data_IF_351008788591
#
_entry.id   IF_351008788591
#
_cell.length_a   1.000
_cell.length_b   1.000
_cell.length_c   1.000
_cell.angle_alpha   90.00
_cell.angle_beta   90.00
_cell.angle_gamma   90.00
#
_symmetry.space_group_name_H-M   'P 1'
#
loop_
_entity.id
_entity.type
_entity.pdbx_description
1 polymer ?
#
# COMPACT_ATOMS: atom_id res chain seq x y z
N UNK A 1 57.49 -0.68 4.01
CA UNK A 1 56.31 -1.40 4.87
C UNK A 1 55.70 -3.07 3.88
N UNK A 2 55.55 -3.85 4.29
CA UNK A 2 55.41 -5.31 3.79
C UNK A 2 53.51 -4.93 3.73
N UNK A 3 52.77 -4.81 2.12
CA UNK A 3 51.53 -5.39 2.27
C UNK A 3 50.78 -6.02 3.43
N UNK A 4 49.37 -5.82 4.07
CA UNK A 4 49.10 -6.57 5.11
C UNK A 4 48.82 -8.18 4.22
N UNK A 5 48.89 -9.40 5.02
CA UNK A 5 48.00 -10.61 3.90
C UNK A 5 46.81 -10.03 3.36
N UNK A 6 46.16 -10.58 2.13
CA UNK A 6 45.54 -10.79 1.93
C UNK A 6 44.42 -11.18 2.68
N UNK A 7 43.13 -10.87 3.05
CA UNK A 7 42.14 -11.56 3.86
C UNK A 7 41.89 -12.96 3.18
N UNK A 8 41.92 -13.89 4.10
CA UNK A 8 42.09 -15.51 3.50
C UNK A 8 40.98 -15.31 2.78
N UNK A 9 41.16 -16.04 1.77
CA UNK A 9 40.29 -16.25 0.72
C UNK A 9 38.63 -17.35 1.11
N UNK A 10 39.23 -18.12 2.49
CA UNK A 10 38.29 -18.79 3.50
C UNK A 10 37.23 -17.58 4.07
N UNK A 11 37.39 -16.42 4.39
CA UNK A 11 36.90 -15.39 5.16
C UNK A 11 36.01 -14.83 4.40
N UNK A 12 36.46 -14.36 3.32
CA UNK A 12 35.57 -13.46 2.04
C UNK A 12 34.57 -14.65 1.64
N UNK A 13 34.44 -15.80 1.66
CA UNK A 13 33.97 -16.93 1.28
C UNK A 13 32.90 -17.01 2.24
N UNK A 14 33.16 -16.67 3.49
CA UNK A 14 31.91 -16.94 4.41
C UNK A 14 31.28 -16.57 4.45
N UNK A 15 31.76 -14.65 4.60
CA UNK A 15 31.11 -13.17 4.40
C UNK A 15 30.39 -13.11 3.46
N UNK A 16 30.84 -13.92 2.42
CA UNK A 16 29.22 -13.78 1.29
C UNK A 16 28.13 -14.90 1.41
N UNK A 17 28.50 -15.85 1.79
CA UNK A 17 27.36 -16.67 2.55
C UNK A 17 26.57 -16.56 3.37
N UNK A 18 27.16 -15.71 4.43
CA UNK A 18 26.08 -14.94 5.01
C UNK A 18 25.71 -13.93 4.44
N UNK A 19 25.94 -13.02 3.65
CA UNK A 19 25.06 -12.32 3.09
C UNK A 19 24.11 -13.05 1.93
N UNK A 20 24.61 -14.16 1.36
CA UNK A 20 23.65 -14.86 0.70
C UNK A 20 22.26 -15.05 1.32
N UNK A 21 22.81 -15.74 2.42
CA UNK A 21 21.88 -16.74 3.30
C UNK A 21 20.88 -15.55 3.85
N UNK A 22 21.41 -14.55 4.42
CA UNK A 22 20.18 -13.40 5.15
C UNK A 22 19.93 -12.71 4.00
N UNK A 23 20.01 -12.51 2.71
CA UNK A 23 19.41 -11.87 1.44
C UNK A 23 18.32 -12.97 1.41
N UNK A 24 18.71 -14.46 1.03
CA UNK A 24 17.47 -15.09 0.65
C UNK A 24 16.40 -15.30 2.00
N UNK A 25 17.06 -15.19 2.86
CA UNK A 25 16.25 -15.85 4.81
C UNK A 25 14.99 -14.20 4.06
N UNK A 26 15.61 -12.62 3.95
CA UNK A 26 14.82 -12.03 4.10
C UNK A 26 13.65 -11.86 3.10
N UNK A 27 14.22 -12.38 1.99
CA UNK A 27 13.50 -12.66 0.29
C UNK A 27 12.26 -13.47 0.53
N UNK A 28 12.61 -14.54 1.57
CA UNK A 28 11.65 -15.85 1.73
C UNK A 28 10.78 -14.89 2.95
N UNK A 29 11.33 -14.27 4.04
CA UNK A 29 10.34 -13.82 4.67
C UNK A 29 8.67 -12.89 4.29
N UNK A 30 10.00 -11.75 3.36
CA UNK A 30 8.86 -11.28 2.42
C UNK A 30 7.95 -11.94 1.23
N UNK A 31 8.31 -12.77 0.93
CA UNK A 31 7.48 -14.10 0.51
C UNK A 31 5.89 -14.32 0.59
N UNK A 32 6.96 -14.98 2.32
CA UNK A 32 5.35 -15.98 2.76
C UNK A 32 4.60 -15.37 3.87
N UNK A 33 5.43 -13.98 4.21
CA UNK A 33 4.82 -13.19 5.46
C UNK A 33 3.27 -12.54 4.90
N UNK A 34 3.19 -12.52 4.01
CA UNK A 34 1.84 -11.44 3.20
C UNK A 34 0.82 -13.28 2.60
N UNK A 35 1.31 -14.72 2.77
CA UNK A 35 0.74 -15.29 2.18
C UNK A 35 0.25 -16.49 3.40
N UNK A 36 0.64 -16.22 5.02
CA UNK A 36 0.10 -16.43 6.05
C UNK A 36 -0.99 -15.83 6.38
N UNK A 37 -0.31 -14.19 6.83
CA UNK A 37 -1.58 -13.43 7.30
C UNK A 37 -0.94 -11.89 6.53
N UNK A 38 -2.22 -11.89 5.13
CA UNK A 38 -2.13 -10.57 5.02
C UNK A 38 -2.24 -9.28 5.35
N UNK A 39 -2.63 -9.19 6.12
CA UNK A 39 -3.10 -8.08 7.49
C UNK A 39 -1.82 -7.70 8.68
N UNK A 40 -1.17 -8.48 9.21
CA UNK A 40 -0.22 -9.10 10.02
C UNK A 40 1.02 -7.35 9.32
N UNK A 41 1.42 -6.75 10.62
CA UNK A 41 1.98 -5.86 10.35
C UNK A 41 3.55 -6.58 10.24
N UNK A 42 4.29 -5.99 9.59
CA UNK A 42 5.27 -6.42 9.51
C UNK A 42 6.78 -5.91 10.65
N UNK A 43 7.10 -6.92 11.85
CA UNK A 43 7.96 -6.28 12.68
C UNK A 43 9.35 -5.12 11.58
N UNK A 44 9.17 -3.95 12.97
CA UNK A 44 10.07 -3.09 12.90
C UNK A 44 10.00 -2.37 11.20
N UNK A 45 8.66 -2.18 10.57
CA UNK A 45 8.03 -1.12 9.86
C UNK A 45 7.35 -0.59 10.68
N UNK A 46 7.55 0.66 11.13
CA UNK A 46 6.86 1.89 11.40
C UNK A 46 6.33 2.73 10.68
N UNK A 47 4.92 3.53 10.90
CA UNK A 47 4.39 4.83 9.73
C UNK A 47 4.38 4.33 8.28
N UNK A 48 3.79 3.30 8.58
CA UNK A 48 3.01 2.17 7.22
C UNK A 48 3.81 2.33 6.14
N UNK A 49 5.64 3.14 6.09
CA UNK A 49 6.42 3.06 4.92
C UNK A 49 6.50 1.15 4.44
N UNK A 50 6.39 -0.26 5.10
CA UNK A 50 6.38 -1.02 4.60
C UNK A 50 5.26 -0.93 3.66
N UNK A 51 4.24 -0.96 4.33
CA UNK A 51 2.77 -1.15 3.35
C UNK A 51 2.92 -0.36 1.89
N UNK A 52 3.14 0.98 2.40
CA UNK A 52 3.39 1.64 1.34
C UNK A 52 4.00 1.25 -0.26
N UNK A 53 5.57 0.94 0.15
CA UNK A 53 6.49 -0.02 -0.42
C UNK A 53 5.83 -1.74 -1.10
N UNK A 54 5.90 -2.13 -0.26
CA UNK A 54 5.59 -3.59 -0.49
C UNK A 54 3.52 -3.70 -1.12
N UNK A 55 2.82 -2.90 -0.91
CA UNK A 55 1.57 -2.70 -1.42
C UNK A 55 1.51 -1.98 -2.71
N UNK A 56 2.66 -1.63 -3.29
CA UNK A 56 2.65 -0.69 -4.49
C UNK A 56 2.99 -1.65 -5.52
N UNK A 57 2.23 -1.05 -6.79
CA UNK A 57 2.25 -2.24 -8.19
C UNK A 57 4.12 -2.29 -8.51
N UNK A 58 4.96 -1.81 -7.64
CA UNK A 58 6.48 -1.95 -8.07
C UNK A 58 6.83 -3.16 -6.99
N UNK A 59 6.03 -3.93 -6.13
CA UNK A 59 6.40 -4.58 -5.46
C UNK A 59 5.87 -6.23 -6.00
N UNK A 60 5.78 -6.20 -7.66
CA UNK A 60 4.84 -6.81 -8.36
C UNK A 60 5.80 -6.77 -9.69
N UNK A 61 6.21 -7.67 -10.13
CA UNK A 61 7.08 -7.98 -11.78
C UNK A 61 6.23 -9.06 -12.52
N UNK A 62 6.02 -8.43 -13.14
CA UNK A 62 5.11 -9.70 -14.17
C UNK A 62 3.57 -10.37 -13.71
N UNK A 63 3.25 -9.78 -12.36
CA UNK A 63 2.44 -10.41 -11.70
C UNK A 63 2.59 -11.07 -10.60
N UNK A 64 4.18 -11.13 -10.86
CA UNK A 64 4.61 -12.23 -9.10
C UNK A 64 4.86 -11.22 -8.17
N UNK A 65 5.05 -11.73 -7.05
CA UNK A 65 5.91 -10.57 -5.89
C UNK A 65 7.31 -10.54 -6.19
N UNK A 66 8.02 -9.53 -5.93
CA UNK A 66 9.40 -9.20 -6.95
C UNK A 66 10.10 -10.40 -5.49
N UNK A 67 9.47 -10.30 -4.36
CA UNK A 67 10.51 -11.11 -3.33
C UNK A 67 10.56 -12.69 -3.85
N UNK A 68 9.72 -13.24 -4.73
CA UNK A 68 9.79 -14.46 -5.80
C UNK A 68 11.30 -14.22 -6.30
N UNK A 69 11.70 -13.87 -7.38
CA UNK A 69 12.81 -13.97 -7.91
C UNK A 69 14.18 -13.42 -7.22
N UNK A 70 13.55 -12.39 -6.00
CA UNK A 70 14.69 -12.13 -4.97
C UNK A 70 15.38 -13.57 -4.41
N UNK A 71 14.03 -14.28 -3.81
CA UNK A 71 14.80 -15.26 -3.52
C UNK A 71 15.63 -16.73 -4.20
N UNK A 72 15.08 -16.47 -5.26
CA UNK A 72 15.73 -17.27 -6.26
C UNK A 72 17.07 -16.86 -7.05
N UNK A 73 17.48 -15.65 -6.44
CA UNK A 73 18.70 -14.68 -7.22
C UNK A 73 19.87 -14.93 -5.83
N UNK A 74 18.93 -14.72 -4.32
CA UNK A 74 19.66 -15.28 -3.72
C UNK A 74 20.47 -16.60 -3.46
N UNK A 75 19.32 -17.79 -3.63
CA UNK A 75 19.57 -19.06 -4.01
C UNK A 75 20.63 -19.00 -4.77
N UNK A 76 20.73 -18.71 -5.86
CA UNK A 76 21.92 -19.05 -6.94
C UNK A 76 22.96 -18.81 -6.48
N UNK A 77 23.04 -17.16 -5.93
CA UNK A 77 24.13 -16.88 -5.23
C UNK A 77 24.53 -17.69 -4.14
N UNK A 78 24.14 -18.71 -3.36
CA UNK A 78 24.39 -19.38 -2.55
C UNK A 78 24.81 -20.61 -2.94
N UNK A 79 24.29 -21.65 -4.07
CA UNK A 79 24.79 -22.55 -4.88
C UNK A 79 26.02 -21.82 -5.82
N UNK A 80 25.96 -21.10 -5.81
CA UNK A 80 27.33 -20.03 -6.83
C UNK A 80 28.57 -20.37 -6.00
N UNK A 81 28.65 -20.45 -4.99
CA UNK A 81 29.58 -21.04 -3.92
C UNK A 81 29.94 -22.57 -3.83
N UNK A 82 29.47 -23.61 -4.60
CA UNK A 82 30.30 -24.39 -4.98
C UNK A 82 31.11 -24.21 -5.65
N UNK A 83 32.05 -25.13 -5.77
CA UNK A 83 33.24 -25.38 -6.55
C UNK A 83 32.95 -24.98 -7.91
N UNK A 84 31.91 -26.07 -8.61
CA UNK A 84 31.43 -26.40 -10.21
C UNK A 84 30.58 -25.39 -10.75
N UNK A 85 30.04 -24.58 -9.74
CA UNK A 85 29.17 -23.01 -10.05
C UNK A 85 29.74 -21.99 -9.67
N UNK A 86 31.01 -21.64 -9.33
CA UNK A 86 31.83 -20.33 -8.81
C UNK A 86 31.65 -19.18 -9.76
N UNK A 87 31.92 -19.98 -11.22
CA UNK A 87 32.01 -18.75 -12.70
C UNK A 87 31.14 -17.93 -12.46
N UNK A 88 29.75 -18.18 -11.94
CA UNK A 88 28.13 -17.70 -11.33
C UNK A 88 28.08 -16.66 -10.89
N UNK A 89 29.44 -16.78 -9.36
CA UNK A 89 29.56 -15.88 -8.46
C UNK A 89 29.02 -14.25 -8.63
N UNK A 90 30.15 -13.71 -9.53
CA UNK A 90 30.31 -12.51 -10.58
C UNK A 90 29.15 -11.90 -10.84
N UNK A 91 28.29 -12.85 -11.80
CA UNK A 91 27.22 -12.03 -12.81
C UNK A 91 26.10 -12.53 -11.85
N UNK A 92 25.90 -12.61 -10.89
CA UNK A 92 24.53 -13.34 -9.98
C UNK A 92 24.25 -11.84 -8.91
N UNK A 93 25.95 -11.91 -8.36
CA UNK A 93 26.37 -10.64 -7.18
C UNK A 93 26.20 -9.42 -8.27
N UNK A 94 26.25 -9.55 -9.78
CA UNK A 94 26.15 -7.70 -10.43
C UNK A 94 24.86 -7.58 -10.41
N UNK A 95 23.94 -9.12 -10.78
CA UNK A 95 22.46 -9.13 -11.12
C UNK A 95 21.63 -8.37 -9.77
N UNK A 96 22.25 -9.31 -8.72
CA UNK A 96 21.47 -8.83 -7.08
C UNK A 96 21.24 -6.93 -7.13
N UNK A 97 23.00 -6.23 -7.53
CA UNK A 97 22.90 -5.19 -7.11
C UNK A 97 22.41 -4.10 -7.89
N UNK A 98 22.27 -4.64 -9.26
CA UNK A 98 21.23 -3.81 -10.55
C UNK A 98 19.94 -4.15 -10.05
N UNK A 99 19.46 -4.82 -9.84
CA UNK A 99 18.05 -4.77 -9.27
C UNK A 99 17.87 -3.88 -7.73
N UNK A 100 18.95 -4.16 -7.08
CA UNK A 100 18.66 -3.18 -6.10
C UNK A 100 18.84 -2.06 -6.12
N UNK A 101 20.04 -1.49 -6.96
CA UNK A 101 19.88 0.19 -7.67
C UNK A 101 18.31 0.40 -8.20
N UNK A 102 17.70 -0.28 -9.07
CA UNK A 102 16.46 0.00 -9.42
C UNK A 102 15.45 0.31 -8.32
N UNK A 103 15.40 -0.86 -7.43
CA UNK A 103 14.36 -1.03 -6.62
C UNK A 103 14.58 0.36 -5.08
N UNK A 104 15.65 1.03 -4.89
CA UNK A 104 16.09 2.09 -4.38
C UNK A 104 15.81 3.18 -4.91
N UNK A 105 16.06 3.38 -6.75
CA UNK A 105 15.52 4.62 -6.88
C UNK A 105 13.88 4.68 -7.18
N UNK A 106 13.31 3.60 -7.56
CA UNK A 106 11.94 3.46 -7.09
C UNK A 106 11.29 4.06 -5.53
N UNK A 107 11.97 3.56 -4.77
CA UNK A 107 11.65 4.21 -3.06
C UNK A 107 12.11 5.46 -3.13
N UNK A 108 13.02 5.83 -3.17
CA UNK A 108 13.80 6.96 -3.28
C UNK A 108 13.17 8.46 -3.87
N UNK A 109 12.30 7.66 -5.06
CA UNK A 109 11.80 8.59 -6.18
C UNK A 109 10.48 8.78 -6.75
N UNK A 110 10.22 7.34 -6.91
CA UNK A 110 9.00 7.45 -7.04
C UNK A 110 7.61 7.24 -5.93
N UNK A 111 7.94 6.29 -4.96
CA UNK A 111 7.02 6.25 -3.95
C UNK A 111 7.78 7.07 -2.40
N UNK A 112 8.98 7.84 -2.52
CA UNK A 112 9.23 8.86 -1.63
C UNK A 112 9.13 7.64 -0.16
N UNK A 113 9.43 6.79 0.03
CA UNK A 113 9.22 5.27 1.18
C UNK A 113 10.37 4.80 1.08
N UNK A 114 10.55 4.38 2.27
CA UNK A 114 11.78 3.29 2.68
C UNK A 114 11.11 2.32 3.42
N UNK A 115 11.23 0.80 3.02
CA UNK A 115 10.89 -0.44 3.42
C UNK A 115 12.54 -0.76 4.41
N UNK A 116 12.25 -0.77 5.58
CA UNK A 116 13.68 -1.04 5.96
C UNK A 116 14.14 -2.60 5.25
N UNK A 117 12.82 -3.64 5.66
CA UNK A 117 13.96 -5.00 5.05
C UNK A 117 14.14 -4.92 3.79
N UNK A 118 13.69 -4.01 3.04
CA UNK A 118 14.33 -3.53 1.37
C UNK A 118 15.67 -3.65 1.59
N UNK A 119 15.76 -2.37 1.99
CA UNK A 119 16.82 -1.73 2.05
C UNK A 119 17.71 -2.57 2.90
N UNK A 120 17.74 -3.59 4.07
CA UNK A 120 18.38 -4.29 4.47
C UNK A 120 18.58 -5.62 3.36
N UNK A 121 17.77 -5.95 2.76
CA UNK A 121 18.13 -6.66 1.73
C UNK A 121 18.75 -6.06 0.35
N UNK A 122 19.10 -4.78 0.45
CA UNK A 122 19.60 -4.30 -0.66
C UNK A 122 21.21 -4.05 -0.27
N UNK A 123 21.70 -3.91 0.66
CA UNK A 123 22.76 -3.74 1.76
C UNK A 123 23.11 -5.14 1.55
N UNK A 124 22.52 -6.56 1.95
CA UNK A 124 23.12 -7.51 1.53
C UNK A 124 23.45 -7.85 0.01
N UNK A 125 23.18 -7.57 -0.81
CA UNK A 125 23.05 -7.52 -2.75
C UNK A 125 24.56 -6.37 -2.59
N UNK A 126 25.08 -5.26 -1.72
CA UNK A 126 25.72 -4.81 -2.24
C UNK A 126 27.29 -4.94 -1.47
N UNK A 127 26.90 -5.71 -0.40
CA UNK A 127 27.96 -6.71 0.49
C UNK A 127 28.71 -7.62 -0.40
N UNK A 128 27.60 -8.30 -0.73
CA UNK A 128 27.96 -9.90 -1.42
C UNK A 128 28.71 -9.40 -3.17
N UNK A 129 28.38 -8.35 -3.56
CA UNK A 129 29.00 -7.86 -4.62
C UNK A 129 30.48 -7.22 -4.59
N UNK A 130 30.74 -6.49 -3.60
CA UNK A 130 31.68 -5.61 -2.88
C UNK A 130 32.79 -6.19 -2.36
N UNK A 131 32.71 -7.01 -1.46
CA UNK A 131 33.76 -8.45 -1.81
C UNK A 131 33.54 -9.16 -2.69
N UNK A 132 32.82 -9.58 -3.56
CA UNK A 132 33.39 -10.02 -5.06
C UNK A 132 34.24 -9.99 -6.28
N UNK A 133 33.61 -7.69 -5.66
CA UNK A 133 35.04 -7.06 -6.69
C UNK A 133 36.10 -7.05 -6.22
N UNK A 134 36.59 -7.33 -4.59
CA UNK A 134 37.52 -7.86 -4.08
C UNK A 134 38.44 -9.12 -4.71
N UNK A 135 37.85 -9.83 -4.67
CA UNK A 135 38.59 -10.62 -5.75
C UNK A 135 38.54 -11.26 -6.89
N UNK A 136 37.68 -10.33 -7.71
CA UNK A 136 37.68 -10.56 -8.91
C UNK A 136 39.12 -9.30 -10.23
N UNK A 137 39.72 -10.13 -10.86
CA UNK A 137 40.29 -9.43 -11.99
C UNK A 137 39.90 -8.54 -12.96
N UNK A 138 38.57 -8.97 -13.33
CA UNK A 138 38.34 -8.03 -14.12
C UNK A 138 36.78 -7.21 -13.88
N UNK A 139 36.83 -6.26 -13.64
CA UNK A 139 35.35 -5.38 -13.07
C UNK A 139 34.72 -4.96 -14.40
N UNK A 140 35.54 -5.05 -15.22
CA UNK A 140 34.34 -4.46 -17.07
C UNK A 140 33.12 -5.57 -17.00
N UNK A 141 33.79 -6.68 -16.47
CA UNK A 141 32.79 -7.70 -17.02
C UNK A 141 31.65 -8.15 -16.09
N UNK A 142 31.68 -6.64 -15.10
CA UNK A 142 30.62 -6.49 -14.20
C UNK A 142 29.00 -5.56 -14.80
N UNK A 143 29.68 -4.81 -15.58
CA UNK A 143 28.90 -3.88 -16.10
C UNK A 143 27.57 -4.56 -17.31
N UNK A 144 27.52 -5.43 -18.49
CA UNK A 144 26.51 -5.78 -18.51
C UNK A 144 25.30 -6.76 -17.53
N UNK A 145 25.86 -7.22 -16.78
CA UNK A 145 25.21 -7.77 -15.47
C UNK A 145 24.58 -6.99 -14.69
N UNK A 146 24.97 -5.95 -14.45
CA UNK A 146 24.55 -4.88 -13.68
C UNK A 146 23.66 -3.94 -14.49
N UNK A 147 23.78 -3.97 -15.22
CA UNK A 147 22.43 -3.39 -16.60
C UNK A 147 21.19 -4.31 -16.62
N UNK A 148 21.70 -5.78 -17.16
CA UNK A 148 20.79 -6.90 -17.04
C UNK A 148 19.74 -6.51 -15.85
N UNK A 149 21.23 -6.65 -14.74
CA UNK A 149 19.42 -6.58 -13.14
C UNK A 149 18.93 -5.14 -13.20
N UNK A 150 19.14 -4.45 -13.67
CA UNK A 150 18.53 -3.08 -13.24
C UNK A 150 17.38 -2.75 -14.96
N UNK A 151 17.52 -3.55 -15.75
CA UNK A 151 16.49 -3.10 -16.77
C UNK A 151 16.03 -4.51 -17.07
N UNK A 152 16.17 -5.44 -16.46
CA UNK A 152 15.16 -6.66 -16.95
C UNK A 152 14.10 -6.48 -15.67
N UNK A 153 14.32 -5.98 -14.21
CA UNK A 153 12.87 -5.75 -13.96
C UNK A 153 12.24 -4.53 -14.09
N UNK A 154 13.51 -3.58 -14.34
CA UNK A 154 12.43 -2.77 -14.47
C UNK A 154 11.74 -2.47 -15.85
N UNK A 155 12.15 -3.18 -17.30
CA UNK A 155 11.02 -3.64 -18.52
C UNK A 155 10.20 -4.61 -17.80
N UNK A 156 10.39 -5.22 -16.87
CA UNK A 156 9.25 -6.49 -15.96
C UNK A 156 7.82 -5.43 -15.42
N UNK A 157 8.28 -4.53 -14.62
CA UNK A 157 7.92 -3.57 -14.41
C UNK A 157 6.85 -2.36 -14.56
N UNK A 158 8.01 -1.74 -15.89
CA UNK A 158 7.15 -0.50 -16.59
C UNK A 158 6.03 -1.19 -17.44
N UNK A 159 6.38 -2.62 -18.26
CA UNK A 159 5.81 -2.98 -19.29
C UNK A 159 5.17 -4.15 -19.37
N UNK A 160 5.08 -4.77 -17.91
CA UNK A 160 4.58 -6.02 -17.62
C UNK A 160 3.02 -5.54 -17.15
N UNK A 161 2.26 -7.02 -16.88
CA UNK A 161 1.12 -6.91 -16.86
C UNK A 161 0.85 -5.89 -15.43
N UNK A 162 0.05 -5.31 -15.07
CA UNK A 162 -0.34 -4.82 -13.69
C UNK A 162 -0.89 -6.07 -13.13
N UNK A 163 -0.91 -5.80 -11.96
CA UNK A 163 -1.45 -6.69 -11.21
C UNK A 163 -2.85 -6.11 -11.43
N UNK A 164 -3.91 -7.63 -11.08
CA UNK A 164 -5.47 -6.95 -11.19
C UNK A 164 -5.96 -6.37 -9.82
N UNK A 165 -6.81 -5.70 -9.72
CA UNK A 165 -7.71 -5.34 -9.19
C UNK A 165 -8.50 -6.23 -8.81
N UNK A 166 -8.57 -6.55 -7.28
CA UNK A 166 -9.16 -7.79 -6.98
C UNK A 166 -10.45 -7.59 -5.71
N UNK A 167 -11.70 -7.76 -6.34
CA UNK A 167 -12.64 -7.30 -5.69
C UNK A 167 -12.99 -8.78 -5.05
N UNK A 168 -13.46 -8.47 -3.69
CA UNK A 168 -13.66 -10.01 -2.83
C UNK A 168 -15.28 -9.82 -2.27
N UNK A 169 -15.62 -10.83 -1.94
CA UNK A 169 -16.82 -11.20 -0.87
C UNK A 169 -16.69 -11.21 0.15
N UNK A 170 -17.44 -10.14 0.77
CA UNK A 170 -17.62 -10.13 2.32
C UNK A 170 -17.61 -11.42 3.19
N UNK A 171 -16.84 -11.41 4.20
CA UNK A 171 -17.25 -12.96 4.33
C UNK A 171 -18.21 -12.88 5.25
N UNK A 172 -18.81 -14.10 5.75
CA UNK A 172 -20.19 -14.09 6.00
C UNK A 172 -20.41 -13.69 7.36
N UNK A 173 -19.88 -13.60 8.13
CA UNK A 173 -19.82 -13.18 9.62
C UNK A 173 -19.42 -11.72 9.80
N UNK A 174 -19.87 -10.58 9.72
CA UNK A 174 -19.41 -9.17 9.98
C UNK A 174 -20.32 -9.61 10.94
N UNK A 175 -20.46 -8.80 12.13
CA UNK A 175 -21.03 -8.81 13.38
C UNK A 175 -21.80 -7.15 13.00
N UNK A 176 -22.91 -7.39 13.21
CA UNK A 176 -24.21 -6.30 12.72
C UNK A 176 -23.31 -5.13 13.63
N UNK A 177 -22.70 -4.58 12.65
CA UNK A 177 -22.72 -2.71 13.17
C UNK A 177 -24.34 -2.15 13.70
N UNK A 178 -23.78 -1.55 14.85
CA UNK A 178 -25.30 -0.82 15.71
C UNK A 178 -26.09 -0.08 14.40
N UNK A 179 -27.15 -0.89 14.37
CA UNK A 179 -27.52 0.03 13.47
C UNK A 179 -28.00 1.77 13.84
N UNK A 180 -27.48 2.78 12.92
CA UNK A 180 -27.78 4.13 13.38
C UNK A 180 -29.26 4.37 12.97
N UNK A 181 -30.08 4.85 13.45
CA UNK A 181 -31.18 5.62 13.35
C UNK A 181 -31.20 6.28 11.90
N UNK A 182 -31.83 5.76 10.88
CA UNK A 182 -31.89 6.58 9.59
C UNK A 182 -32.90 7.64 9.51
N UNK A 183 -32.48 8.92 9.43
CA UNK A 183 -33.29 9.57 9.31
C UNK A 183 -33.83 9.64 7.35
N UNK A 184 -35.28 10.34 7.74
CA UNK A 184 -35.45 10.17 6.36
C UNK A 184 -35.43 10.42 4.95
N UNK A 185 -35.35 9.67 4.16
CA UNK A 185 -34.43 9.61 2.89
C UNK A 185 -33.95 8.47 2.01
N UNK A 186 -33.32 8.45 1.08
CA UNK A 186 -32.73 7.71 0.63
C UNK A 186 -31.45 6.46 1.25
N UNK A 187 -31.68 5.50 1.81
CA UNK A 187 -31.12 4.77 2.23
C UNK A 187 -30.35 3.59 1.65
N UNK A 188 -29.39 3.27 1.76
CA UNK A 188 -28.69 2.16 0.58
C UNK A 188 -28.09 1.02 2.06
N UNK A 189 -27.90 -0.07 1.22
CA UNK A 189 -27.80 -1.39 2.31
C UNK A 189 -26.86 -2.27 1.46
N UNK A 190 -25.52 -3.09 2.75
CA UNK A 190 -24.84 -4.07 2.02
C UNK A 190 -24.93 -5.31 3.33
N UNK A 191 -24.21 -5.99 2.86
CA UNK A 191 -24.10 -7.33 3.96
C UNK A 191 -25.54 -8.23 4.31
N UNK A 192 -26.25 -7.79 3.01
CA UNK A 192 -27.53 -8.37 3.28
C UNK A 192 -28.42 -7.83 4.35
N UNK A 193 -28.62 -6.27 4.40
CA UNK A 193 -28.99 -5.48 5.04
C UNK A 193 -28.78 -4.98 5.93
N UNK A 194 -27.29 -5.54 7.31
CA UNK A 194 -26.51 -5.39 8.15
C UNK A 194 -25.84 -3.86 8.50
N UNK A 195 -25.33 -3.33 7.58
CA UNK A 195 -24.84 -2.19 7.26
C UNK A 195 -26.01 -1.12 5.89
N UNK A 196 -26.31 -0.41 6.71
CA UNK A 196 -27.68 1.03 6.77
C UNK A 196 -26.86 1.76 6.14
N UNK A 197 -27.02 2.87 5.12
CA UNK A 197 -26.35 4.35 5.17
C UNK A 197 -27.52 4.85 4.70
N UNK A 198 -28.43 6.38 5.33
CA UNK A 198 -28.52 7.44 5.15
C UNK A 198 -28.39 8.07 4.33
N UNK A 199 -28.27 8.81 3.01
CA UNK A 199 -27.14 8.97 2.08
C UNK A 199 -26.68 10.99 2.45
N UNK A 200 -28.12 11.58 2.90
CA UNK A 200 -28.27 12.58 3.67
C UNK A 200 -27.43 12.64 4.60
N UNK A 201 -27.42 11.56 5.21
CA UNK A 201 -26.29 11.82 6.77
C UNK A 201 -24.69 11.38 6.51
N UNK A 202 -24.46 11.42 5.54
CA UNK A 202 -22.70 10.97 5.12
C UNK A 202 -22.37 12.32 3.82
N UNK A 203 -21.56 12.18 4.05
CA UNK A 203 -20.87 13.35 2.87
C UNK A 203 -20.71 12.57 1.62
N UNK A 204 -20.94 13.22 0.40
CA UNK A 204 -21.48 12.17 -0.85
C UNK A 204 -20.55 12.94 -1.54
N UNK A 205 -19.67 12.24 -2.40
CA UNK A 205 -18.96 13.05 -4.15
C UNK A 205 -20.07 12.00 -4.93
N UNK A 206 -20.44 12.85 -5.91
CA UNK A 206 -21.34 12.63 -7.04
C UNK A 206 -22.68 13.28 -6.68
N UNK A 207 -23.59 12.36 -7.15
CA UNK A 207 -25.71 13.16 -7.32
C UNK A 207 -26.15 11.74 -6.01
N UNK A 208 -26.96 12.59 -5.33
CA UNK A 208 -27.49 11.29 -4.40
C UNK A 208 -28.84 10.58 -4.95
N UNK A 209 -29.09 10.74 -5.69
CA UNK A 209 -29.62 9.80 -6.65
C UNK A 209 -29.18 9.43 -7.80
N UNK A 210 -27.83 9.24 -7.56
CA UNK A 210 -27.07 8.10 -8.61
C UNK A 210 -27.28 6.72 -8.36
N UNK A 211 -27.40 5.62 -9.66
CA UNK A 211 -27.72 4.63 -9.87
C UNK A 211 -27.10 3.62 -8.77
N UNK A 212 -25.79 3.70 -8.68
CA UNK A 212 -25.05 3.12 -7.72
C UNK A 212 -24.45 4.07 -6.60
N UNK A 213 -24.46 3.52 -5.53
CA UNK A 213 -23.90 4.62 -4.34
C UNK A 213 -22.30 3.39 -3.47
N UNK A 214 -20.99 3.77 -3.80
CA UNK A 214 -20.40 3.05 -3.48
C UNK A 214 -20.16 3.55 -1.83
N UNK A 215 -19.78 2.87 -0.44
CA UNK A 215 -19.18 3.50 0.63
C UNK A 215 -17.39 3.58 0.71
N UNK A 216 -16.74 4.52 1.06
CA UNK A 216 -15.39 4.08 1.63
C UNK A 216 -15.43 4.67 2.39
N UNK A 217 -14.73 3.53 3.10
CA UNK A 217 -13.87 3.98 4.46
C UNK A 217 -12.47 4.66 3.91
N UNK A 218 -12.26 5.64 5.35
CA UNK A 218 -10.75 6.22 4.56
C UNK A 218 -10.24 6.95 5.92
N UNK A 219 -8.58 7.03 5.19
CA UNK A 219 -8.09 7.93 6.38
C UNK A 219 -7.65 8.82 5.69
N UNK A 220 -7.70 10.64 6.08
CA UNK A 220 -7.23 11.84 5.45
C UNK A 220 -5.21 11.40 5.21
N UNK A 221 -5.07 11.43 6.26
CA UNK A 221 -3.56 10.75 6.21
C UNK A 221 -2.87 9.86 5.63
N UNK A 222 -3.56 9.09 5.17
CA UNK A 222 -3.34 7.65 4.52
C UNK A 222 -3.00 7.77 3.06
N UNK A 223 -1.58 7.25 2.61
CA UNK A 223 -0.82 7.67 1.12
C UNK A 223 -2.01 7.09 0.10
N UNK A 224 -2.54 5.55 0.33
CA UNK A 224 -3.24 4.79 -0.49
C UNK A 224 -4.44 5.76 -0.16
N UNK A 225 -5.04 5.96 0.78
CA UNK A 225 -6.63 6.54 0.90
C UNK A 225 -6.47 8.03 -0.48
N UNK A 226 -5.29 8.98 -0.35
CA UNK A 226 -5.25 9.97 -1.16
C UNK A 226 -5.40 9.67 -2.62
N UNK A 227 -4.87 8.34 -3.52
CA UNK A 227 -4.33 7.66 -4.38
C UNK A 227 -5.99 7.28 -4.51
N UNK A 228 -6.51 6.61 -3.45
CA UNK A 228 -7.60 6.06 -4.39
C UNK A 228 -9.19 7.09 -4.58
N UNK A 229 -8.79 8.55 -3.61
CA UNK A 229 -9.40 9.61 -4.00
C UNK A 229 -9.64 9.98 -5.07
N UNK A 230 -8.28 10.37 -6.07
CA UNK A 230 -8.23 10.74 -7.40
C UNK A 230 -8.71 9.66 -8.27
N UNK A 231 -8.81 8.26 -7.96
CA UNK A 231 -9.64 7.52 -8.41
C UNK A 231 -11.14 7.39 -8.68
N UNK A 232 -11.69 7.67 -7.48
CA UNK A 232 -12.66 7.33 -7.74
C UNK A 232 -13.62 8.93 -7.81
N UNK A 233 -13.14 10.01 -7.79
CA UNK A 233 -13.43 11.42 -8.39
C UNK A 233 -13.24 10.82 -9.89
N UNK A 234 -12.34 10.70 -10.78
CA UNK A 234 -12.37 10.08 -12.27
C UNK A 234 -13.53 9.23 -12.71
N UNK A 235 -13.55 7.98 -11.59
CA UNK A 235 -15.20 6.98 -11.58
C UNK A 235 -16.64 7.76 -12.02
N UNK A 236 -16.73 8.82 -10.90
CA UNK A 236 -17.29 9.95 -10.82
C UNK A 236 -18.09 10.39 -11.68
N UNK A 237 -16.91 11.27 -12.09
CA UNK A 237 -16.38 11.63 -13.26
C UNK A 237 -16.73 11.58 -14.72
N UNK A 238 -16.74 10.46 -14.93
CA UNK A 238 -17.01 9.21 -16.60
C UNK A 238 -18.45 8.83 -16.28
N UNK A 239 -19.12 8.61 -14.75
CA UNK A 239 -20.38 8.02 -14.92
C UNK A 239 -21.18 9.48 -13.82
N UNK A 240 -21.32 10.70 -14.66
CA UNK A 240 -21.84 11.06 -13.35
C UNK A 240 -23.49 10.81 -12.60
N UNK A 241 -24.27 10.05 -13.30
CA UNK A 241 -25.61 10.26 -12.69
C UNK A 241 -25.49 8.50 -12.50
N UNK A 242 -24.80 7.94 -12.81
CA UNK A 242 -24.42 6.62 -12.29
C UNK A 242 -24.05 6.34 -10.99
N UNK A 243 -23.08 7.17 -10.68
CA UNK A 243 -21.86 6.46 -9.24
C UNK A 243 -21.98 7.93 -8.18
N UNK A 244 -22.13 7.47 -7.33
CA UNK A 244 -21.82 8.22 -6.36
C UNK A 244 -21.23 7.14 -4.98
N UNK A 245 -20.01 8.11 -4.46
CA UNK A 245 -19.83 7.55 -3.52
C UNK A 245 -19.93 8.44 -1.76
N UNK A 246 -20.66 7.46 -1.15
CA UNK A 246 -20.24 7.95 0.70
C UNK A 246 -19.03 8.10 1.15
N UNK A 247 -18.57 8.86 1.66
CA UNK A 247 -17.14 9.11 2.12
C UNK A 247 -17.44 9.01 3.62
N UNK A 248 -16.42 8.19 4.53
CA UNK A 248 -15.99 7.95 5.61
C UNK A 248 -15.14 7.56 6.13
N UNK A 249 -14.67 8.93 6.90
CA UNK A 249 -13.32 9.15 7.40
C UNK A 249 -13.25 7.80 8.74
N UNK A 250 -11.70 7.22 8.45
CA UNK A 250 -11.94 6.40 9.56
C UNK A 250 -10.24 6.77 10.27
N UNK A 251 -9.98 7.87 11.26
CA UNK A 251 -8.77 7.95 12.00
C UNK A 251 -8.32 6.89 11.92
N UNK A 252 -6.66 6.40 11.93
CA UNK A 252 -5.73 5.83 12.11
C UNK A 252 -5.14 6.41 13.08
N UNK A 253 -5.56 7.07 14.40
CA UNK A 253 -4.79 7.66 15.09
C UNK A 253 -5.37 6.80 16.71
N UNK A 254 -4.80 6.49 17.57
CA UNK A 254 -5.26 5.66 18.64
C UNK A 254 -5.90 6.60 19.72
N UNK A 255 -5.62 7.94 19.64
CA UNK A 255 -6.20 8.71 20.50
C UNK A 255 -7.73 8.98 20.28
N UNK A 256 -8.27 8.35 19.37
CA UNK A 256 -9.58 8.70 19.25
C UNK A 256 -10.53 7.11 18.58
N UNK A 257 -9.30 6.47 17.84
CA UNK A 257 -9.55 4.76 17.44
C UNK A 257 -8.74 3.56 18.39
N UNK A 258 -9.26 2.78 19.13
CA UNK A 258 -8.77 2.09 19.95
C UNK A 258 -7.90 1.07 19.11
N UNK A 259 -8.36 0.77 17.78
CA UNK A 259 -8.39 -0.49 16.74
C UNK A 259 -7.04 -0.21 16.35
N UNK A 260 -6.62 1.01 16.23
CA UNK A 260 -5.13 0.76 15.70
C UNK A 260 -3.86 0.45 16.08
N UNK A 261 -2.94 -0.03 15.26
CA UNK A 261 -2.41 -0.59 15.87
C UNK A 261 -0.97 0.27 15.74
N UNK A 262 0.11 0.49 16.86
CA UNK A 262 1.20 1.51 16.70
C UNK A 262 1.89 1.72 15.59
N UNK A 263 1.90 0.74 14.57
CA UNK A 263 2.92 0.93 13.50
C UNK A 263 1.91 1.47 12.50
N UNK A 264 0.92 1.52 12.36
CA UNK A 264 0.12 1.98 11.30
C UNK A 264 -0.70 3.58 11.76
N UNK A 265 -0.21 4.31 13.05
CA UNK A 265 -0.65 5.17 13.56
C UNK A 265 -0.56 6.34 12.37
N UNK A 266 -1.34 7.50 12.29
CA UNK A 266 -1.07 8.36 11.77
C UNK A 266 -1.78 10.08 12.36
N UNK A 267 -0.63 10.21 13.24
CA UNK A 267 -0.47 10.96 14.47
C UNK A 267 -1.47 12.53 13.95
N UNK A 268 -2.36 13.06 14.08
CA UNK A 268 -3.43 14.03 14.06
C UNK A 268 -5.02 14.10 12.94
N UNK A 269 -4.72 12.35 13.01
CA UNK A 269 -5.54 11.97 11.98
C UNK A 269 -7.27 12.15 12.39
N UNK A 270 -7.25 12.04 13.71
CA UNK A 270 -8.36 11.68 14.89
C UNK A 270 -9.10 13.89 14.70
N UNK A 271 -8.06 14.61 14.16
CA UNK A 271 -8.11 15.94 14.04
C UNK A 271 -8.96 16.02 12.81
N UNK A 272 -7.75 15.99 12.05
CA UNK A 272 -8.85 16.12 10.34
C UNK A 272 -9.40 15.36 10.61
N UNK A 273 -10.05 13.82 11.00
CA UNK A 273 -11.42 13.43 10.45
C UNK A 273 -12.64 14.18 11.03
N UNK A 274 -12.41 14.51 12.28
CA UNK A 274 -13.17 15.60 13.22
C UNK A 274 -13.36 16.97 12.18
N UNK A 275 -12.74 17.77 11.37
CA UNK A 275 -12.30 19.30 10.76
C UNK A 275 -13.04 19.04 9.49
N UNK A 276 -12.99 17.81 9.10
CA UNK A 276 -14.10 17.59 7.44
C UNK A 276 -15.14 17.30 8.15
N UNK A 277 -15.67 16.79 9.10
CA UNK A 277 -17.55 16.11 9.45
C UNK A 277 -17.79 17.65 10.43
N UNK A 278 -17.06 18.72 10.58
CA UNK A 278 -17.42 19.81 10.91
C UNK A 278 -17.73 20.07 9.93
N UNK A 279 -17.18 20.70 9.04
CA UNK A 279 -17.41 21.05 7.41
C UNK A 279 -18.28 20.74 6.41
N UNK A 280 -18.48 19.37 6.57
CA UNK A 280 -19.90 18.33 5.83
C UNK A 280 -21.13 19.21 6.73
N UNK A 281 -20.90 18.91 8.37
CA UNK A 281 -22.26 19.38 9.24
C UNK A 281 -22.79 20.60 9.34
N UNK A 282 -21.76 21.94 8.83
CA UNK A 282 -22.08 23.43 8.97
C UNK A 282 -22.55 23.67 7.30
N UNK A 283 -21.82 23.03 6.11
CA UNK A 283 -22.02 23.30 4.88
C UNK A 283 -21.56 22.16 4.24
N UNK A 284 -22.89 20.84 3.36
CA UNK A 284 -22.56 19.54 3.03
C UNK A 284 -22.16 19.97 1.75
N UNK A 285 -22.78 20.98 0.75
CA UNK A 285 -22.40 21.56 -0.43
C UNK A 285 -21.09 21.88 -1.00
N UNK A 286 -20.01 22.62 -0.15
CA UNK A 286 -18.74 22.65 0.39
C UNK A 286 -17.95 21.81 0.41
N UNK A 287 -18.06 20.54 0.59
CA UNK A 287 -17.62 19.47 1.38
C UNK A 287 -16.73 18.63 0.80
N UNK A 288 -17.18 18.78 -0.75
CA UNK A 288 -16.56 17.68 -1.89
C UNK A 288 -15.67 18.38 -2.96
N UNK A 289 -15.65 20.08 -2.49
CA UNK A 289 -14.53 21.03 -2.36
C UNK A 289 -13.51 20.96 -1.69
N UNK A 290 -13.43 20.97 -0.45
CA UNK A 290 -13.06 20.94 0.50
C UNK A 290 -12.19 19.44 0.71
N UNK A 291 -12.61 17.92 0.39
CA UNK A 291 -12.44 16.76 0.42
C UNK A 291 -11.32 16.98 -0.89
N UNK A 292 -11.59 17.82 -1.66
CA UNK A 292 -10.59 17.22 -2.97
C UNK A 292 -9.46 17.92 -2.58
N UNK A 293 -9.49 19.64 -2.21
CA UNK A 293 -8.34 20.19 -1.84
C UNK A 293 -7.48 19.78 -0.42
N UNK A 294 -8.01 18.52 0.49
CA UNK A 294 -7.16 18.50 1.61
C UNK A 294 -6.54 16.56 0.83
N UNK A 295 -7.34 15.89 0.11
CA UNK A 295 -6.88 15.00 -0.35
C UNK A 295 -5.52 15.02 -1.44
N UNK A 296 -5.61 16.11 -2.08
CA UNK A 296 -4.55 16.80 -2.81
C UNK A 296 -3.10 16.79 -2.05
N UNK A 297 -3.40 17.54 -0.91
CA UNK A 297 -2.05 17.40 0.18
C UNK A 297 -2.28 17.31 1.62
N UNK A 298 -2.45 16.25 1.62
CA UNK A 298 -3.09 15.64 3.19
C UNK A 298 -2.22 16.29 4.40
N UNK A 299 -2.32 17.09 4.87
CA UNK A 299 -2.04 17.15 6.48
C UNK A 299 -2.66 18.08 7.41
N UNK A 300 -2.76 17.89 8.93
CA UNK A 300 -3.09 19.02 9.90
C UNK A 300 -3.49 20.24 9.43
N UNK A 301 -2.34 20.92 8.99
CA UNK A 301 -2.11 22.06 8.89
C UNK A 301 -3.15 22.82 7.51
N UNK A 302 -3.24 21.89 5.81
CA UNK A 302 -4.02 21.63 5.60
C UNK A 302 -5.45 21.87 5.71
N UNK A 303 -5.64 20.76 6.64
CA UNK A 303 -6.97 20.61 6.95
C UNK A 303 -7.52 21.92 8.28
N UNK A 304 -6.38 22.50 8.47
CA UNK A 304 -6.98 23.49 9.40
C UNK A 304 -7.15 25.25 9.06
N UNK A 305 -6.85 25.35 7.82
CA UNK A 305 -6.45 26.33 7.24
C UNK A 305 -7.95 26.20 6.41
N UNK A 306 -8.52 24.96 5.51
CA UNK A 306 -9.30 24.60 4.80
C UNK A 306 -10.81 24.80 5.65
N UNK A 307 -10.50 24.26 6.63
CA UNK A 307 -11.90 24.46 8.24
C UNK A 307 -11.63 25.75 9.14
N UNK A 308 -11.17 26.93 8.51
CA UNK A 308 -11.41 27.94 9.07
C UNK A 308 -12.29 28.77 9.07
N UNK A 309 -12.56 29.10 10.59
CA UNK A 309 -13.99 29.57 10.39
C UNK A 309 -15.23 28.95 10.71
N UNK A 310 -14.84 27.43 10.72
CA UNK A 310 -16.14 26.99 10.91
C UNK A 310 -16.14 26.44 11.71
N UNK A 311 -17.64 26.32 12.59
CA UNK A 311 -17.79 26.02 13.64
C UNK A 311 -18.32 24.54 13.78
N UNK A 312 -17.56 24.26 15.14
CA UNK A 312 -17.62 22.37 16.11
C UNK A 312 -18.68 22.19 15.98
N UNK A 313 -19.00 20.90 14.92
CA UNK A 313 -20.38 20.22 15.21
C UNK A 313 -20.47 19.13 15.69
N UNK A 314 -19.72 19.17 17.03
CA UNK A 314 -20.06 17.44 17.51
C UNK A 314 -19.46 16.12 16.94
N UNK A 315 -18.74 16.02 15.43
CA UNK A 315 -18.50 15.82 14.63
C UNK A 315 -18.39 13.63 15.42
N UNK A 316 -18.09 13.60 16.75
CA UNK A 316 -17.23 12.40 17.59
C UNK A 316 -18.66 11.58 17.23
N UNK A 317 -19.31 11.30 17.26
CA UNK A 317 -20.32 10.32 16.91
C UNK A 317 -20.57 9.73 15.62
N UNK A 318 -20.40 10.62 14.70
CA UNK A 318 -20.13 10.11 13.21
C UNK A 318 -18.93 8.93 12.85
N UNK A 319 -17.67 10.04 13.69
CA UNK A 319 -16.34 9.52 13.64
C UNK A 319 -16.79 8.28 14.12
N UNK A 320 -16.80 7.92 15.51
CA UNK A 320 -17.38 6.78 16.34
C UNK A 320 -18.17 5.54 15.33
N UNK A 321 -19.07 5.50 14.52
CA UNK A 321 -20.04 4.96 13.94
C UNK A 321 -19.11 4.35 12.50
N UNK A 322 -18.09 5.75 12.26
CA UNK A 322 -17.28 5.22 11.08
C UNK A 322 -16.51 3.78 11.30
N UNK A 323 -15.75 4.19 12.63
CA UNK A 323 -14.80 3.76 13.27
C UNK A 323 -15.10 2.15 13.23
N UNK A 324 -16.90 2.25 14.12
CA UNK A 324 -17.24 0.60 14.73
C UNK A 324 -17.15 0.01 13.10
N UNK A 325 -17.74 0.85 12.16
CA UNK A 325 -18.10 0.05 11.15
C UNK A 325 -17.31 -0.80 10.16
N UNK A 326 -15.77 0.26 10.13
CA UNK A 326 -14.58 -0.16 9.68
C UNK A 326 -14.23 -1.26 10.71
N UNK A 327 -13.96 -1.47 11.64
CA UNK A 327 -13.82 -2.67 12.68
C UNK A 327 -14.39 -3.73 12.38
N UNK A 328 -15.51 -3.39 12.20
CA UNK A 328 -16.42 -4.69 11.70
C UNK A 328 -16.44 -5.64 10.41
N UNK A 329 -16.04 -4.83 9.36
CA UNK A 329 -15.17 -5.13 8.00
C UNK A 329 -13.69 -5.66 8.24
N UNK A 330 -12.98 -5.19 9.48
CA UNK A 330 -11.94 -5.54 8.99
C UNK A 330 -11.23 -6.79 9.45
N UNK A 331 -11.88 -8.35 9.95
CA UNK A 331 -11.97 -9.58 10.27
C UNK A 331 -11.31 -10.24 8.93
N UNK A 332 -11.25 -9.40 7.63
CA UNK A 332 -10.39 -10.04 6.60
C UNK A 332 -9.19 -9.17 5.88
N UNK A 333 -9.21 -8.16 6.40
CA UNK A 333 -8.19 -7.05 5.79
C UNK A 333 -8.52 -5.57 7.18
N UNK A 334 -7.55 -5.50 7.69
CA UNK A 334 -7.48 -3.86 8.29
C UNK A 334 -6.89 -2.54 7.55
N UNK A 335 -6.24 -3.05 6.38
CA UNK A 335 -6.10 -1.95 5.11
C UNK A 335 -7.16 -0.95 4.91
N UNK A 336 -6.73 0.28 4.89
CA UNK A 336 -7.49 1.11 4.23
C UNK A 336 -6.82 1.38 2.80
N UNK A 337 -7.65 2.19 1.59
CA UNK A 337 -9.52 2.33 1.82
C UNK A 337 -9.91 0.91 2.03
N UNK A 338 -11.28 0.64 2.16
CA UNK A 338 -11.75 0.01 1.89
C UNK A 338 -13.10 0.72 1.19
N UNK A 339 -13.45 -0.35 0.27
CA UNK A 339 -14.47 0.11 -0.42
C UNK A 339 -15.37 -0.71 -0.68
N UNK A 340 -16.92 -0.42 -0.15
CA UNK A 340 -17.97 -0.93 -0.55
C UNK A 340 -18.52 -0.75 -2.14
N UNK A 341 -18.96 -1.92 -2.89
CA UNK A 341 -19.57 -1.40 -4.38
C UNK A 341 -20.86 -2.06 -4.06
N UNK A 342 -21.31 -3.41 -3.88
CA UNK A 342 -22.31 -3.90 -4.06
C UNK A 342 -22.66 -4.85 -2.74
N UNK A 343 -24.16 -5.09 -2.34
CA UNK A 343 -24.06 -5.59 -1.08
C UNK A 343 -23.26 -6.73 -0.40
N UNK A 344 -22.65 -7.43 -1.40
CA UNK A 344 -21.34 -8.11 -0.53
C UNK A 344 -20.10 -8.17 -1.19
N UNK A 345 -19.98 -7.14 -2.13
CA UNK A 345 -18.46 -6.99 -2.79
C UNK A 345 -17.98 -5.73 -2.48
N UNK A 346 -16.68 -5.86 -2.02
CA UNK A 346 -15.46 -5.24 -1.16
C UNK A 346 -14.69 -5.35 -1.77
N UNK A 347 -13.70 -3.69 -1.82
CA UNK A 347 -12.80 -3.79 -2.15
C UNK A 347 -11.40 -3.55 -0.90
N UNK A 348 -10.47 -3.71 -0.83
CA UNK A 348 -9.41 -3.95 0.22
C UNK A 348 -8.16 -2.91 -0.66
N UNK A 349 -7.51 -1.95 0.07
CA UNK A 349 -6.69 -1.38 -0.25
C UNK A 349 -6.58 -0.83 -1.19
N UNK A 350 -5.26 -0.22 -1.45
CA UNK A 350 -5.06 0.56 -2.85
C UNK A 350 -5.19 -0.35 -4.33
N UNK A 351 -5.71 0.06 -5.33
CA UNK A 351 -5.81 -0.63 -6.72
C UNK A 351 -4.46 -0.78 -7.19
N UNK A 352 -4.21 -1.73 -8.31
CA UNK A 352 -2.98 -1.80 -8.78
C UNK A 352 -2.48 -0.59 -9.80
N UNK A 353 -3.28 0.36 -10.13
CA UNK A 353 -3.65 1.61 -11.09
C UNK A 353 -4.57 1.58 -10.92
N UNK A 354 -5.07 3.29 -11.73
CA UNK A 354 -6.34 3.45 -12.30
C UNK A 354 -7.18 3.40 -13.07
N UNK A 355 -6.69 2.77 -14.29
CA UNK A 355 -7.23 2.24 -15.54
C UNK A 355 -8.08 0.92 -15.06
N UNK A 356 -7.14 0.06 -14.29
CA UNK A 356 -7.51 -1.35 -14.01
C UNK A 356 -8.76 -1.01 -12.83
N UNK A 357 -8.70 0.00 -11.92
CA UNK A 357 -9.85 0.27 -11.31
C UNK A 357 -11.09 0.79 -11.66
N UNK A 358 -11.22 1.82 -12.51
CA UNK A 358 -12.01 1.86 -13.48
C UNK A 358 -12.56 0.92 -14.40
N UNK A 359 -11.67 0.21 -14.98
CA UNK A 359 -12.54 -1.24 -15.51
C UNK A 359 -13.28 -2.07 -14.62
N UNK A 360 -12.36 -2.17 -13.98
CA UNK A 360 -13.15 -3.44 -12.64
C UNK A 360 -14.09 -2.68 -12.12
N UNK A 361 -14.11 -1.36 -11.61
CA UNK A 361 -15.43 -0.85 -11.09
C UNK A 361 -16.84 -0.92 -12.39
N UNK A 362 -16.63 -0.54 -13.54
CA UNK A 362 -17.38 -0.79 -14.68
C UNK A 362 -18.12 -1.83 -14.47
N UNK A 363 -17.22 -3.14 -14.65
CA UNK A 363 -17.67 -4.59 -14.72
C UNK A 363 -18.56 -4.76 -13.96
N UNK A 364 -17.94 -4.53 -12.07
CA UNK A 364 -18.73 -4.89 -11.25
C UNK A 364 -20.11 -3.90 -11.11
N UNK A 365 -20.33 -3.01 -11.78
CA UNK A 365 -21.25 -2.17 -11.60
C UNK A 365 -22.56 -2.55 -12.52
N UNK A 366 -21.99 -2.66 -14.35
CA UNK A 366 -22.37 -2.91 -15.16
C UNK A 366 -22.41 -1.70 -16.38
N UNK A 367 -21.84 -0.78 -15.70
CA UNK A 367 -21.62 0.43 -16.55
C UNK A 367 -20.80 0.15 -18.15
#
# INVERSE_FOLDING_TARGET
>A
MKPPPPASGKAVGIALGLCAAAGFGISLFLLIHPLIDPDAAIPGCGGGSCAAVLGSRWAKAAGLPVALPGALTYLLLLLSLLPRLRRMTLPVSSLILGAGLWFTFVQAVILRSFCPWCCALHVCGLAAFLLMLVRSTSRIATLPWLAAGTLSIGLAQVYGPLPATTVRDLAGNASSAPGADVSGGRVISFDGGRMRFAIADHPLLGKPDAKHVLVEYFDYLCPACATMAGHLEELVAKHPDDVAVLLLPVPLERTCNPHVEAAEEHEGSCEVARLAMDVFHNDPASFPAFHRALMKSPSVETARRLADGVPSANASPAIRANIAGWHALSRSSRKLPKLLIRDRRILHGLPSGREDFIRVMEQELGL
#
